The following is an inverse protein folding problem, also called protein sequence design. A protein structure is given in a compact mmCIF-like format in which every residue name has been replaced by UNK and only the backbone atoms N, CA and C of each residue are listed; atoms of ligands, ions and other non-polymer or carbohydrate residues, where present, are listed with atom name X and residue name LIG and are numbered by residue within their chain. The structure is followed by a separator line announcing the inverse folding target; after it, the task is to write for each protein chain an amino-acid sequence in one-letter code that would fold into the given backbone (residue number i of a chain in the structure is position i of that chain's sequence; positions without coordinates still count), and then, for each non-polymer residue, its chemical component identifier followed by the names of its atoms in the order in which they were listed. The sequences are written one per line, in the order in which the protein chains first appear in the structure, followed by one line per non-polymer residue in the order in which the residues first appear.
data_IF_032706391467
#
_entry.id   IF_032706391467
#
_cell.length_a   1.000
_cell.length_b   1.000
_cell.length_c   1.000
_cell.angle_alpha   90.00
_cell.angle_beta   90.00
_cell.angle_gamma   90.00
#
_symmetry.space_group_name_H-M   'P 1'
#
loop_
_entity.id
_entity.type
_entity.pdbx_description
1 polymer ?
#
# COMPACT_ATOMS: atom_id res chain seq x y z
N UNK A 1 -11.50 -44.58 -16.24
CA UNK A 1 -12.12 -45.71 -17.33
C UNK A 1 -11.97 -44.40 -18.53
N UNK A 2 -10.75 -44.93 -19.69
CA UNK A 2 -10.18 -44.97 -20.73
C UNK A 2 -10.82 -45.35 -21.90
N UNK A 3 -11.64 -44.11 -22.87
CA UNK A 3 -12.03 -43.60 -24.18
C UNK A 3 -11.09 -44.06 -25.02
N UNK A 4 -10.77 -45.50 -25.93
CA UNK A 4 -9.58 -45.49 -27.25
C UNK A 4 -10.54 -45.19 -28.06
N UNK A 5 -10.06 -44.48 -29.04
CA UNK A 5 -10.52 -44.46 -30.59
C UNK A 5 -10.99 -42.77 -30.81
N UNK A 6 -11.12 -41.31 -29.89
CA UNK A 6 -11.02 -40.07 -30.28
C UNK A 6 -9.33 -39.92 -31.15
N UNK A 7 -9.46 -39.93 -32.59
CA UNK A 7 -8.95 -39.54 -33.01
C UNK A 7 -9.08 -37.35 -32.62
N UNK A 8 -7.35 -36.99 -32.55
CA UNK A 8 -7.89 -35.99 -32.42
C UNK A 8 -7.82 -35.47 -33.97
N UNK A 9 -8.77 -34.09 -33.57
CA UNK A 9 -8.84 -33.53 -34.57
C UNK A 9 -7.09 -32.99 -35.14
N UNK A 10 -6.48 -32.66 -36.60
CA UNK A 10 -5.28 -31.80 -36.85
C UNK A 10 -5.97 -31.07 -37.14
N UNK A 11 -5.93 -29.81 -35.94
CA UNK A 11 -6.03 -28.24 -35.78
C UNK A 11 -4.47 -28.25 -36.72
N UNK A 12 -4.36 -27.75 -37.52
CA UNK A 12 -2.81 -27.07 -38.39
C UNK A 12 -2.67 -26.39 -37.36
N UNK A 13 -1.30 -26.54 -36.23
CA UNK A 13 -0.74 -25.66 -35.23
C UNK A 13 0.15 -24.35 -35.74
N UNK A 14 0.26 -23.93 -37.07
CA UNK A 14 1.30 -22.98 -37.47
C UNK A 14 0.79 -21.43 -37.07
N UNK A 15 -0.60 -21.60 -36.84
CA UNK A 15 -1.52 -20.12 -36.03
C UNK A 15 -1.27 -19.53 -34.98
N UNK A 16 -1.66 -21.04 -34.68
CA UNK A 16 -1.74 -20.69 -32.89
C UNK A 16 -0.48 -20.69 -31.78
N UNK A 17 0.78 -21.17 -32.15
CA UNK A 17 1.71 -20.76 -31.61
C UNK A 17 2.26 -19.48 -32.40
N UNK A 18 2.39 -19.27 -33.32
CA UNK A 18 2.81 -17.63 -33.21
C UNK A 18 1.76 -16.37 -33.07
N UNK A 19 0.23 -17.07 -32.37
CA UNK A 19 -0.09 -15.65 -32.07
C UNK A 19 0.13 -15.90 -30.50
N UNK A 20 0.10 -16.80 -29.55
CA UNK A 20 0.28 -17.50 -28.02
C UNK A 20 1.88 -16.66 -28.19
N UNK A 21 2.84 -16.70 -29.14
CA UNK A 21 4.07 -15.99 -28.67
C UNK A 21 3.99 -14.56 -29.41
N UNK A 22 3.60 -13.68 -29.75
CA UNK A 22 2.87 -12.54 -30.05
C UNK A 22 2.61 -12.18 -28.80
N UNK A 23 1.42 -13.01 -27.76
CA UNK A 23 0.84 -12.30 -26.95
C UNK A 23 2.06 -12.14 -26.12
N UNK A 24 2.74 -13.37 -25.65
CA UNK A 24 3.77 -13.38 -24.52
C UNK A 24 4.27 -12.43 -24.41
N UNK A 25 5.43 -12.17 -25.82
CA UNK A 25 6.41 -11.32 -25.74
C UNK A 25 5.89 -9.62 -25.50
N UNK A 26 3.99 -9.60 -26.10
CA UNK A 26 3.50 -7.72 -25.12
C UNK A 26 3.33 -8.50 -23.88
N UNK A 27 3.40 -9.50 -23.02
CA UNK A 27 2.84 -9.30 -21.51
C UNK A 27 4.57 -9.42 -21.33
N UNK A 28 5.30 -9.52 -21.42
CA UNK A 28 6.47 -9.71 -20.95
C UNK A 28 6.96 -8.43 -21.18
N UNK A 29 7.13 -7.80 -22.69
CA UNK A 29 7.38 -6.04 -22.80
C UNK A 29 6.64 -5.37 -21.35
N UNK A 30 5.83 -5.41 -21.24
CA UNK A 30 4.64 -4.85 -20.33
C UNK A 30 5.04 -5.10 -18.97
N UNK A 31 5.70 -6.34 -18.58
CA UNK A 31 6.17 -6.50 -17.24
C UNK A 31 7.17 -6.15 -16.78
N UNK A 32 8.40 -5.86 -18.17
CA UNK A 32 9.92 -4.96 -18.62
C UNK A 32 9.13 -3.40 -17.86
N UNK A 33 8.37 -2.87 -18.68
CA UNK A 33 7.85 -1.89 -18.31
C UNK A 33 7.09 -1.34 -16.99
N UNK A 34 7.02 -2.34 -16.24
CA UNK A 34 6.43 -2.41 -14.44
C UNK A 34 7.28 -2.53 -14.27
N UNK A 35 8.23 -3.07 -13.70
CA UNK A 35 9.63 -3.07 -13.74
C UNK A 35 10.32 -1.67 -13.55
N UNK A 36 10.83 -1.30 -14.90
CA UNK A 36 11.44 0.22 -14.91
C UNK A 36 10.47 0.90 -14.22
N UNK A 37 9.00 1.34 -14.51
CA UNK A 37 8.47 2.18 -13.80
C UNK A 37 8.90 2.13 -11.85
N UNK A 38 8.58 0.68 -11.55
CA UNK A 38 8.86 0.33 -9.83
C UNK A 38 10.07 1.16 -9.51
N UNK A 39 11.10 0.95 -10.48
CA UNK A 39 12.63 1.51 -10.49
C UNK A 39 12.93 2.40 -9.87
N UNK A 40 12.23 3.61 -10.46
CA UNK A 40 12.19 4.95 -11.03
C UNK A 40 10.75 5.16 -10.05
N UNK A 41 9.97 4.93 -9.36
CA UNK A 41 9.82 5.22 -8.29
C UNK A 41 10.52 5.27 -7.06
N UNK A 42 11.36 3.96 -6.83
CA UNK A 42 12.21 3.92 -5.60
C UNK A 42 12.95 4.72 -6.02
N UNK A 43 13.83 5.16 -6.89
CA UNK A 43 14.22 6.05 -7.00
C UNK A 43 14.02 7.94 -6.44
N UNK A 44 13.16 7.77 -7.19
CA UNK A 44 12.04 9.39 -6.13
C UNK A 44 11.58 8.42 -5.26
N UNK A 45 11.35 7.69 -4.68
CA UNK A 45 10.39 7.67 -3.48
C UNK A 45 12.04 7.80 -2.23
N UNK A 46 13.27 7.81 -2.38
CA UNK A 46 14.43 8.01 -2.03
C UNK A 46 15.23 9.55 -1.75
N UNK A 47 14.41 10.27 -3.08
CA UNK A 47 14.61 11.98 -2.89
C UNK A 47 13.63 12.54 -1.91
N UNK A 48 12.58 11.66 -1.56
CA UNK A 48 11.65 12.25 -0.51
C UNK A 48 12.44 12.15 1.08
N UNK A 49 12.17 13.05 1.59
CA UNK A 49 12.84 13.38 2.89
C UNK A 49 12.36 11.98 3.78
N UNK A 50 12.90 11.41 4.51
CA UNK A 50 12.40 10.54 5.20
C UNK A 50 12.35 10.90 6.66
N UNK A 51 10.80 11.21 7.12
CA UNK A 51 10.23 11.73 8.66
C UNK A 51 9.01 11.11 8.51
N UNK A 52 7.99 9.97 7.79
CA UNK A 52 6.74 9.58 7.75
C UNK A 52 7.22 8.08 7.88
N UNK A 53 6.23 7.51 8.77
CA UNK A 53 6.59 6.14 8.74
C UNK A 53 5.95 5.29 7.41
N UNK A 54 4.95 5.84 6.82
CA UNK A 54 4.43 5.02 5.53
C UNK A 54 4.95 5.50 4.24
N UNK A 55 6.03 6.10 4.53
CA UNK A 55 6.75 6.75 2.77
C UNK A 55 7.77 5.36 3.24
N UNK A 56 8.60 5.02 4.65
CA UNK A 56 9.46 3.59 4.77
C UNK A 56 8.43 2.47 4.35
N UNK A 57 7.61 2.47 4.81
CA UNK A 57 6.87 1.53 4.67
C UNK A 57 6.40 1.11 2.39
N UNK A 58 6.15 2.18 1.78
CA UNK A 58 6.10 2.40 0.72
C UNK A 58 7.22 2.18 -0.41
N UNK A 59 8.70 2.83 0.37
CA UNK A 59 10.06 2.09 -0.15
C UNK A 59 10.08 0.40 0.12
N UNK A 60 9.64 -0.30 1.26
CA UNK A 60 9.67 -1.52 1.22
C UNK A 60 8.47 -2.55 0.27
N UNK A 61 7.76 -1.90 -0.20
CA UNK A 61 6.93 -2.45 -1.08
C UNK A 61 7.58 -2.24 -2.15
N UNK A 62 7.93 -0.78 -2.76
CA UNK A 62 8.50 -1.41 -3.83
C UNK A 62 9.89 -1.73 -4.18
N UNK A 63 10.67 -2.16 -2.86
CA UNK A 63 11.67 -3.00 -3.04
C UNK A 63 10.95 -5.10 -3.09
N UNK A 64 10.44 -5.24 -2.33
CA UNK A 64 9.48 -6.36 -2.65
C UNK A 64 8.86 -6.52 -4.00
N UNK A 65 8.35 -5.75 -4.52
CA UNK A 65 7.81 -6.07 -5.43
C UNK A 65 8.58 -5.54 -7.00
N UNK A 66 9.87 -5.12 -6.58
CA UNK A 66 11.01 -5.27 -7.67
C UNK A 66 11.54 -6.20 -7.65
N UNK A 67 11.93 -6.69 -6.62
CA UNK A 67 12.07 -8.07 -6.18
C UNK A 67 11.24 -9.42 -7.28
N UNK A 68 9.90 -9.09 -6.62
CA UNK A 68 9.12 -10.31 -7.45
C UNK A 68 8.96 -10.22 -8.86
N UNK A 69 8.78 -9.00 -9.47
CA UNK A 69 9.18 -8.52 -10.99
C UNK A 69 10.35 -9.27 -11.14
N UNK A 70 11.43 -9.13 -10.48
CA UNK A 70 12.51 -9.59 -11.23
C UNK A 70 13.07 -10.97 -11.60
N UNK A 71 12.00 -11.78 -10.43
CA UNK A 71 12.08 -13.04 -10.68
C UNK A 71 11.02 -13.45 -11.57
N UNK A 72 10.60 -13.47 -11.57
CA UNK A 72 9.03 -13.47 -13.02
C UNK A 72 9.97 -12.73 -14.21
N UNK A 73 10.71 -12.08 -14.55
CA UNK A 73 11.10 -11.93 -15.70
C UNK A 73 12.44 -12.48 -16.50
N UNK A 74 13.04 -13.01 -15.26
CA UNK A 74 14.25 -13.87 -15.20
C UNK A 74 13.65 -15.29 -15.84
N UNK A 75 12.66 -15.49 -15.18
CA UNK A 75 11.83 -16.41 -15.49
C UNK A 75 11.43 -17.13 -16.76
N UNK A 76 10.30 -15.41 -17.71
CA UNK A 76 10.33 -15.18 -18.85
C UNK A 76 11.47 -15.40 -19.86
N UNK A 77 12.44 -14.95 -19.43
CA UNK A 77 13.82 -14.71 -20.04
C UNK A 77 13.72 -16.42 -20.21
N UNK A 78 14.35 -17.05 -19.76
CA UNK A 78 14.66 -18.30 -19.35
C UNK A 78 13.61 -19.47 -20.50
N UNK A 79 12.22 -18.55 -20.29
CA UNK A 79 11.64 -19.49 -21.08
C UNK A 79 11.73 -19.44 -22.81
N UNK A 80 11.59 -17.44 -22.75
CA UNK A 80 12.34 -16.81 -24.92
C UNK A 80 13.36 -17.69 -24.71
N UNK A 81 14.73 -17.79 -24.19
CA UNK A 81 16.03 -18.47 -24.27
C UNK A 81 15.82 -20.31 -25.17
N UNK A 82 14.54 -20.71 -24.44
CA UNK A 82 14.45 -22.33 -24.62
C UNK A 82 14.89 -22.92 -23.61
N UNK A 83 15.41 -21.88 -22.44
CA UNK A 83 16.92 -22.67 -21.49
C UNK A 83 16.45 -23.94 -21.36
N UNK A 84 17.08 -25.25 -21.37
CA UNK A 84 16.09 -26.57 -20.59
C UNK A 84 17.21 -26.20 -18.77
N UNK A 85 16.40 -25.22 -18.51
CA UNK A 85 17.36 -25.33 -16.75
C UNK A 85 16.15 -26.04 -16.03
N UNK A 86 16.90 -26.78 -15.42
CA UNK A 86 16.65 -27.93 -14.45
C UNK A 86 15.37 -27.51 -13.29
N UNK A 87 14.84 -28.15 -12.21
CA UNK A 87 13.75 -27.53 -11.69
C UNK A 87 13.72 -26.47 -10.39
N UNK A 88 14.61 -25.42 -10.94
CA UNK A 88 15.71 -24.61 -9.79
C UNK A 88 14.47 -23.88 -10.27
N UNK A 89 13.98 -23.17 -11.24
CA UNK A 89 13.11 -22.35 -11.43
C UNK A 89 11.83 -22.44 -10.54
N UNK A 90 11.91 -23.49 -9.94
CA UNK A 90 10.30 -23.44 -8.94
C UNK A 90 10.90 -22.13 -7.66
N UNK A 91 12.35 -22.79 -7.43
CA UNK A 91 12.58 -21.95 -6.32
C UNK A 91 12.11 -20.12 -6.15
N UNK A 92 12.35 -19.57 -8.00
CA UNK A 92 12.31 -18.64 -8.35
C UNK A 92 10.48 -18.38 -7.94
N UNK A 93 9.95 -18.86 -8.19
CA UNK A 93 8.55 -19.05 -8.66
C UNK A 93 8.15 -18.31 -6.78
N UNK A 94 8.79 -19.57 -6.05
CA UNK A 94 7.63 -19.38 -4.61
C UNK A 94 8.34 -17.84 -4.11
N UNK A 95 9.86 -17.79 -4.03
CA UNK A 95 10.20 -16.33 -3.82
C UNK A 95 9.61 -14.85 -4.44
N UNK A 96 9.04 -15.31 -5.59
CA UNK A 96 8.78 -14.31 -6.56
C UNK A 96 6.75 -14.05 -6.06
N UNK A 97 6.10 -15.38 -5.80
CA UNK A 97 4.88 -15.25 -4.87
C UNK A 97 4.92 -14.74 -4.08
N UNK A 98 5.85 -15.19 -2.78
CA UNK A 98 6.31 -14.74 -1.54
C UNK A 98 6.53 -13.39 -1.70
N UNK A 99 7.50 -12.45 -2.10
CA UNK A 99 7.74 -11.13 -2.50
C UNK A 99 6.45 -10.70 -2.62
N UNK A 100 5.31 -10.71 -3.79
CA UNK A 100 4.49 -10.49 -4.16
C UNK A 100 3.04 -10.35 -2.95
N UNK A 101 3.18 -11.23 -2.04
CA UNK A 101 1.99 -11.57 -1.30
C UNK A 101 2.55 -10.88 -0.28
N UNK A 102 3.78 -10.28 0.50
CA UNK A 102 4.29 -9.33 1.66
C UNK A 102 4.28 -8.06 0.95
N UNK A 103 4.48 -8.11 0.00
CA UNK A 103 4.65 -6.19 -1.07
C UNK A 103 2.66 -6.09 -0.81
N UNK A 104 1.88 -6.81 -0.86
CA UNK A 104 0.50 -6.58 -1.04
C UNK A 104 0.00 -6.54 0.50
N UNK A 105 0.25 -7.01 1.21
CA UNK A 105 0.05 -7.02 2.94
C UNK A 105 0.63 -5.53 3.53
N UNK A 106 1.96 -5.15 2.95
CA UNK A 106 2.30 -3.91 3.41
C UNK A 106 1.97 -3.00 2.94
N UNK A 107 1.55 -2.96 1.68
CA UNK A 107 0.80 -2.00 0.79
C UNK A 107 -0.68 -1.38 1.76
N UNK A 108 -1.02 -2.66 1.73
CA UNK A 108 -2.61 -2.77 2.85
C UNK A 108 -1.88 -1.71 3.88
N UNK A 109 -0.93 -2.26 5.17
CA UNK A 109 -0.21 -1.37 5.98
C UNK A 109 -0.43 0.52 5.70
N UNK A 110 0.72 0.44 4.64
CA UNK A 110 0.93 1.61 4.40
C UNK A 110 -0.21 2.64 4.00
N UNK A 111 -1.45 1.87 3.20
CA UNK A 111 -2.73 2.76 3.09
C UNK A 111 -3.22 3.20 4.64
N UNK A 112 -3.81 2.11 5.55
CA UNK A 112 -3.83 2.07 6.95
C UNK A 112 -3.38 3.21 7.69
N UNK A 113 -2.26 3.47 7.95
CA UNK A 113 -0.91 4.07 8.11
C UNK A 113 -1.24 5.63 7.67
N UNK A 114 -1.68 5.39 6.40
CA UNK A 114 -1.89 7.03 5.86
C UNK A 114 -3.04 7.39 6.67
N UNK A 115 -4.32 6.51 6.29
CA UNK A 115 -5.50 6.96 6.26
C UNK A 115 -5.47 7.34 8.32
N UNK A 116 -5.07 6.99 9.21
CA UNK A 116 -5.07 7.55 10.51
C UNK A 116 -3.99 8.59 10.55
N UNK A 117 -2.85 8.63 9.88
CA UNK A 117 -2.18 10.06 9.93
C UNK A 117 -3.05 11.31 9.32
N UNK A 118 -3.41 10.91 8.45
CA UNK A 118 -4.79 12.06 8.12
C UNK A 118 -5.54 12.08 9.13
N UNK A 119 -6.51 11.44 9.94
CA UNK A 119 -7.36 11.66 10.77
C UNK A 119 -7.36 11.84 11.60
N UNK A 120 -5.45 11.45 12.44
CA UNK A 120 -5.35 12.12 13.94
C UNK A 120 -5.00 13.31 13.65
N UNK A 121 -4.75 13.95 12.60
CA UNK A 121 -4.51 15.29 11.91
C UNK A 121 -6.34 16.07 11.72
N UNK A 122 -7.40 15.46 11.30
CA UNK A 122 -8.20 15.95 11.24
C UNK A 122 -9.09 16.43 12.28
N UNK A 123 -9.00 15.86 13.65
CA UNK A 123 -9.26 16.11 14.57
C UNK A 123 -8.59 16.42 15.98
N UNK A 124 -9.09 17.67 16.20
CA UNK A 124 -9.17 18.73 16.90
C UNK A 124 -9.47 17.79 18.67
N UNK A 125 -8.65 17.62 19.41
CA UNK A 125 -8.69 17.19 20.46
C UNK A 125 -10.25 15.66 20.65
N UNK A 126 -10.09 14.51 20.40
CA UNK A 126 -10.58 13.49 21.02
C UNK A 126 -9.88 11.91 20.51
N UNK A 127 -10.87 11.25 20.61
CA UNK A 127 -10.67 9.53 21.08
C UNK A 127 -11.02 9.14 19.49
N UNK A 128 -11.92 9.87 19.04
CA UNK A 128 -13.04 9.17 18.12
C UNK A 128 -12.82 8.01 16.65
N UNK A 129 -11.48 7.85 16.78
CA UNK A 129 -11.10 6.64 15.99
C UNK A 129 -10.17 5.68 16.43
N UNK A 130 -9.86 5.36 17.87
CA UNK A 130 -9.34 4.11 18.06
C UNK A 130 -10.03 2.82 17.26
N UNK A 131 -11.65 2.62 17.52
CA UNK A 131 -12.07 1.84 16.96
C UNK A 131 -12.01 1.44 15.55
N UNK A 132 -11.44 2.37 14.84
CA UNK A 132 -10.98 2.18 13.44
C UNK A 132 -9.94 1.63 13.49
N UNK A 133 -8.62 2.04 13.91
CA UNK A 133 -7.69 1.48 13.97
C UNK A 133 -7.40 0.04 14.31
N UNK A 134 -7.95 -0.15 15.43
CA UNK A 134 -8.27 -1.78 16.03
C UNK A 134 -9.15 -2.38 15.09
N UNK A 135 -10.37 -2.18 14.08
CA UNK A 135 -10.27 -2.77 13.15
C UNK A 135 -9.95 -2.73 12.04
N UNK A 136 -8.62 -2.08 11.26
CA UNK A 136 -7.77 -2.39 10.44
C UNK A 136 -6.46 -3.20 10.90
N UNK A 137 -6.13 -2.95 11.96
CA UNK A 137 -4.96 -3.83 12.51
C UNK A 137 -5.63 -5.64 12.63
N UNK A 138 -7.07 -5.91 13.02
CA UNK A 138 -7.62 -6.81 12.51
C UNK A 138 -8.05 -7.72 11.06
N UNK A 139 -8.23 -6.78 10.24
CA UNK A 139 -8.79 -7.04 9.30
C UNK A 139 -7.12 -7.20 8.01
N UNK A 140 -5.72 -6.48 8.48
CA UNK A 140 -4.69 -6.68 8.10
C UNK A 140 -3.88 -8.50 8.71
N UNK A 141 -4.14 -8.78 9.91
CA UNK A 141 -4.02 -10.20 10.41
C UNK A 141 -4.47 -11.01 9.79
N UNK A 142 -6.01 -10.57 9.92
CA UNK A 142 -6.86 -11.39 9.07
C UNK A 142 -6.28 -11.69 7.60
N UNK A 143 -5.76 -11.00 7.00
CA UNK A 143 -5.12 -10.79 5.89
C UNK A 143 -3.66 -11.91 5.44
N UNK A 144 -3.19 -11.27 6.67
CA UNK A 144 -1.71 -11.67 6.75
C UNK A 144 -1.35 -13.27 7.01
N UNK A 145 -2.76 -13.69 7.95
CA UNK A 145 -2.83 -15.32 7.85
C UNK A 145 -3.38 -16.17 7.32
N UNK A 146 -4.44 -15.26 6.28
CA UNK A 146 -4.89 -16.08 4.99
C UNK A 146 -3.85 -15.81 4.07
N UNK A 147 -2.94 -14.93 3.64
CA UNK A 147 -2.12 -15.04 2.50
C UNK A 147 -0.77 -15.65 2.90
N UNK A 148 -0.46 -16.36 4.51
CA UNK A 148 0.47 -17.27 4.78
C UNK A 148 0.32 -18.27 4.79
N UNK A 149 -1.13 -18.61 4.73
CA UNK A 149 -1.90 -19.94 4.33
C UNK A 149 -1.50 -20.56 2.90
N UNK A 150 -1.75 -19.37 2.45
CA UNK A 150 -2.56 -19.72 0.59
C UNK A 150 -0.36 -19.95 0.15
N UNK A 151 0.19 -19.35 0.71
CA UNK A 151 1.79 -19.15 0.55
C UNK A 151 2.22 -20.55 0.48
N UNK A 152 1.36 -21.18 1.73
CA UNK A 152 2.12 -22.29 2.52
C UNK A 152 1.61 -23.32 1.58
N UNK A 153 0.72 -23.58 0.54
CA UNK A 153 -0.32 -24.40 0.02
C UNK A 153 0.50 -24.62 -0.98
N UNK A 154 0.69 -22.84 -1.62
CA UNK A 154 1.70 -22.53 -3.06
C UNK A 154 2.95 -23.83 -2.93
N UNK A 155 3.65 -23.46 -2.45
CA UNK A 155 4.94 -24.24 -2.17
C UNK A 155 4.87 -25.62 -1.54
N UNK A 156 3.69 -26.17 -0.95
CA UNK A 156 3.56 -27.99 -0.93
C UNK A 156 2.91 -27.94 -2.30
N UNK A 157 2.38 -27.06 -3.27
CA UNK A 157 1.86 -27.44 -4.67
C UNK A 157 3.55 -27.36 -5.64
N UNK A 158 3.81 -27.03 -5.33
CA UNK A 158 5.61 -26.41 -6.56
C UNK A 158 6.59 -27.89 -6.16
N UNK A 159 6.12 -28.13 -4.81
CA UNK A 159 7.55 -29.34 -4.23
C UNK A 159 6.74 -30.43 -5.33
N UNK A 160 5.24 -31.05 -5.12
CA UNK A 160 4.94 -31.99 -5.64
C UNK A 160 4.86 -31.87 -6.97
N UNK A 161 4.67 -30.57 -7.81
CA UNK A 161 5.21 -30.57 -9.14
C UNK A 161 6.44 -31.44 -9.33
N UNK A 162 7.54 -30.63 -8.99
CA UNK A 162 8.89 -31.58 -8.81
C UNK A 162 8.77 -32.77 -8.82
N UNK A 163 8.17 -33.39 -7.49
CA UNK A 163 7.99 -34.98 -7.44
C UNK A 163 7.20 -35.94 -8.45
N UNK A 164 6.22 -34.76 -8.98
CA UNK A 164 5.40 -35.74 -10.04
C UNK A 164 4.20 -35.89 -9.31
N UNK A 165 3.49 -35.39 -8.17
CA UNK A 165 2.52 -36.36 -6.85
C UNK A 165 1.62 -35.07 -7.03
N UNK A 166 1.57 -34.32 -7.78
CA UNK A 166 0.53 -33.55 -7.42
C UNK A 166 -1.16 -34.29 -7.74
N UNK A 167 -1.59 -33.77 -6.79
CA UNK A 167 -3.37 -34.50 -6.57
C UNK A 167 -4.19 -33.48 -6.87
N UNK A 168 -5.33 -33.72 -7.63
CA UNK A 168 -6.21 -32.81 -7.77
C UNK A 168 -7.39 -31.96 -6.41
N UNK A 169 -6.90 -32.61 -5.43
CA UNK A 169 -7.21 -32.31 -4.28
C UNK A 169 -6.29 -30.91 -3.49
N UNK A 170 -4.99 -31.22 -3.66
CA UNK A 170 -4.61 -30.15 -3.09
C UNK A 170 -4.35 -28.75 -3.77
N UNK A 171 -4.89 -29.05 -5.29
CA UNK A 171 -5.06 -27.99 -6.52
C UNK A 171 -6.14 -27.41 -6.55
N UNK A 172 -7.21 -28.38 -6.01
CA UNK A 172 -8.35 -27.38 -5.79
C UNK A 172 -8.87 -26.62 -4.22
N UNK A 173 -8.09 -27.27 -3.18
CA UNK A 173 -7.52 -26.50 -1.72
C UNK A 173 -7.02 -25.07 -1.93
N UNK A 174 -6.28 -24.94 -3.49
CA UNK A 174 -5.19 -23.88 -3.40
C UNK A 174 -6.14 -23.07 -4.33
N UNK A 175 -6.86 -23.23 -4.86
CA UNK A 175 -7.72 -22.68 -5.85
C UNK A 175 -8.54 -21.64 -5.18
N UNK A 176 -9.37 -22.68 -3.66
CA UNK A 176 -10.25 -21.86 -3.26
C UNK A 176 -9.49 -20.79 -2.34
N UNK A 177 -8.72 -20.88 -1.53
CA UNK A 177 -7.75 -20.30 -0.70
C UNK A 177 -6.78 -18.95 -1.71
N UNK A 178 -6.66 -19.02 -2.96
CA UNK A 178 -5.94 -17.73 -3.41
C UNK A 178 -7.46 -17.20 -4.00
N UNK A 179 -8.93 -17.70 -4.66
CA UNK A 179 -9.56 -16.89 -4.50
C UNK A 179 -10.64 -16.18 -3.36
N UNK A 180 -10.63 -16.83 -2.26
CA UNK A 180 -10.62 -16.50 -1.43
C UNK A 180 -10.08 -15.07 -0.92
N UNK A 181 -8.31 -15.31 -1.10
CA UNK A 181 -7.77 -14.23 -0.56
C UNK A 181 -7.80 -12.77 -1.74
N UNK A 182 -7.65 -13.31 -3.25
CA UNK A 182 -8.31 -11.98 -4.11
C UNK A 182 -9.51 -11.52 -3.62
N UNK A 183 -10.79 -12.14 -3.32
CA UNK A 183 -12.01 -11.62 -2.86
C UNK A 183 -11.64 -10.45 -1.19
N UNK A 184 -11.41 -11.23 -0.13
CA UNK A 184 -10.77 -10.56 0.44
C UNK A 184 -9.96 -8.92 0.27
N UNK A 185 -8.94 -9.36 -0.29
CA UNK A 185 -8.22 -8.25 -0.75
C UNK A 185 -9.09 -7.00 -1.72
N UNK A 186 -10.13 -7.59 -2.23
CA UNK A 186 -11.17 -6.53 -3.35
C UNK A 186 -11.81 -6.31 -2.29
N UNK A 187 -12.40 -6.37 -1.18
CA UNK A 187 -13.11 -5.79 -0.09
C UNK A 187 -12.32 -4.87 0.86
N UNK A 188 -10.87 -5.15 1.10
CA UNK A 188 -10.42 -4.17 2.30
C UNK A 188 -9.61 -3.20 1.19
N UNK A 189 -9.30 -3.11 0.08
CA UNK A 189 -9.47 -2.09 -0.91
C UNK A 189 -10.56 -1.12 -1.26
N UNK A 190 -11.46 -1.62 -1.41
CA UNK A 190 -13.14 -1.13 -1.41
C UNK A 190 -12.97 0.02 -0.28
N UNK A 191 -12.89 -0.37 1.02
CA UNK A 191 -12.49 -0.36 2.27
C UNK A 191 -11.58 1.31 2.19
N UNK A 192 -10.69 0.53 1.71
CA UNK A 192 -9.34 1.61 1.89
C UNK A 192 -9.89 2.97 1.11
N UNK A 193 -10.74 2.60 0.01
CA UNK A 193 -11.04 3.71 -1.33
C UNK A 193 -11.75 4.51 -0.23
N UNK A 194 -13.65 3.92 0.02
CA UNK A 194 -13.89 4.32 1.46
C UNK A 194 -13.84 5.62 1.88
N UNK A 195 -13.08 5.11 2.96
CA UNK A 195 -11.87 5.77 3.76
C UNK A 195 -11.42 6.84 3.11
N UNK A 196 -10.73 6.56 2.01
CA UNK A 196 -9.75 7.69 1.96
C UNK A 196 -11.04 9.00 1.18
N UNK A 197 -12.02 8.93 0.20
CA UNK A 197 -12.86 9.96 0.27
C UNK A 197 -13.33 10.58 1.18
N UNK A 198 -13.83 9.72 2.96
CA UNK A 198 -14.40 10.12 3.89
C UNK A 198 -13.45 11.34 4.85
N UNK A 199 -12.34 10.92 4.57
CA UNK A 199 -10.90 11.56 5.20
C UNK A 199 -10.74 12.84 4.13
N UNK A 200 -10.78 12.58 2.47
CA UNK A 200 -10.85 13.91 1.89
C UNK A 200 -12.02 15.07 2.02
N UNK A 201 -13.23 14.46 2.27
CA UNK A 201 -14.40 14.87 2.28
C UNK A 201 -14.26 16.11 3.45
N UNK A 202 -13.70 15.01 4.74
CA UNK A 202 -13.82 15.80 5.83
C UNK A 202 -12.21 16.89 6.01
N UNK A 203 -11.63 16.49 5.18
CA UNK A 203 -10.19 17.47 5.58
C UNK A 203 -10.21 18.93 4.54
N UNK A 204 -11.34 18.73 3.59
CA UNK A 204 -11.86 19.75 2.90
C UNK A 204 -12.80 20.91 3.73
N UNK A 205 -13.33 19.91 4.88
CA UNK A 205 -14.22 21.93 5.82
C UNK A 205 -12.88 21.82 6.77
N UNK A 206 -11.81 21.29 6.50
CA UNK A 206 -10.80 22.36 7.52
C UNK A 206 -9.83 22.94 6.82
N UNK A 207 -8.80 24.03 7.03
CA UNK A 207 -7.80 25.00 6.62
C UNK A 207 -6.95 24.24 6.51
N UNK A 208 -7.02 23.44 5.31
CA UNK A 208 -5.80 22.94 4.60
C UNK A 208 -5.19 24.03 3.24
N UNK A 209 -4.26 24.73 3.38
CA UNK A 209 -3.43 25.60 2.03
C UNK A 209 -3.55 24.37 0.69
N UNK A 210 -3.70 23.44 0.76
CA UNK A 210 -3.72 22.21 -0.79
C UNK A 210 -4.46 21.34 -0.25
N UNK A 211 -5.22 21.14 -1.79
CA UNK A 211 -5.77 19.92 -1.07
C UNK A 211 -5.11 18.38 -2.68
N UNK A 212 -4.31 18.81 -3.30
CA UNK A 212 -3.57 17.91 -4.09
C UNK A 212 -3.09 16.53 -3.37
N UNK A 213 -2.69 17.06 -2.16
CA UNK A 213 -2.04 15.45 -1.23
C UNK A 213 -3.25 14.48 -0.96
N UNK A 214 -4.85 15.18 -0.88
CA UNK A 214 -6.03 14.23 -0.68
C UNK A 214 -6.51 13.46 -2.09
N UNK A 215 -6.18 14.50 -3.38
CA UNK A 215 -7.02 13.96 -4.60
C UNK A 215 -5.75 12.67 -5.38
N UNK A 216 -4.16 12.97 -4.55
CA UNK A 216 -3.68 12.00 -5.29
C UNK A 216 -3.60 10.68 -4.57
N UNK A 217 -3.82 10.81 -2.82
CA UNK A 217 -4.37 9.61 -2.67
C UNK A 217 -5.85 9.13 -2.83
N UNK A 218 -6.68 9.44 -3.39
CA UNK A 218 -8.06 8.76 -3.91
C UNK A 218 -7.56 8.60 -5.16
N UNK A 219 -6.48 9.01 -6.08
CA UNK A 219 -6.34 8.32 -7.46
C UNK A 219 -5.25 6.94 -6.90
N UNK A 220 -4.89 6.50 -6.01
CA UNK A 220 -3.70 5.82 -5.49
C UNK A 220 -5.02 4.65 -4.91
N UNK A 221 -5.46 5.04 -4.31
CA UNK A 221 -6.78 4.24 -3.58
C UNK A 221 -7.90 3.92 -4.37
N UNK A 222 -8.40 4.44 -5.79
CA UNK A 222 -8.72 3.86 -6.66
C UNK A 222 -7.96 2.79 -7.81
N UNK A 223 -6.94 3.00 -7.72
CA UNK A 223 -6.41 2.31 -8.53
C UNK A 223 -5.73 1.08 -8.14
N UNK A 224 -5.67 1.37 -6.31
CA UNK A 224 -5.38 -0.17 -5.94
C UNK A 224 -6.59 -0.63 -5.32
N UNK A 225 -7.88 -0.37 -5.35
CA UNK A 225 -9.52 -1.07 -5.78
C UNK A 225 -9.35 -2.02 -7.25
N UNK A 226 -8.84 -0.95 -8.32
CA UNK A 226 -9.07 -1.17 -9.60
C UNK A 226 -8.18 -2.60 -10.08
N UNK A 227 -7.00 -2.80 -9.01
CA UNK A 227 -5.82 -3.76 -9.17
C UNK A 227 -6.62 -5.01 -8.77
N UNK A 228 -6.92 -5.03 -7.33
CA UNK A 228 -7.26 -6.25 -7.02
C UNK A 228 -9.33 -6.42 -7.31
N UNK A 229 -9.56 -5.35 -7.87
CA UNK A 229 -11.02 -5.99 -8.88
C UNK A 229 -10.28 -6.27 -9.91
N UNK A 230 -9.48 -6.42 -10.50
CA UNK A 230 -8.89 -7.10 -11.17
C UNK A 230 -9.09 -8.42 -11.44
N UNK A 231 -8.17 -8.65 -10.14
CA UNK A 231 -7.66 -10.34 -9.37
C UNK A 231 -8.45 -10.86 -9.04
N UNK A 232 -9.31 -10.24 -8.38
CA UNK A 232 -10.81 -10.78 -8.03
C UNK A 232 -11.72 -11.10 -8.82
N UNK A 233 -12.07 -10.46 -10.13
CA UNK A 233 -12.50 -11.37 -11.40
C UNK A 233 -12.22 -12.81 -11.93
N UNK A 234 -11.11 -12.42 -11.98
CA UNK A 234 -9.88 -13.40 -12.53
C UNK A 234 -10.19 -14.77 -11.55
N UNK A 235 -9.70 -14.77 -10.06
CA UNK A 235 -10.16 -15.34 -9.22
C UNK A 235 -11.30 -16.13 -9.46
N UNK A 236 -12.27 -15.56 -9.20
CA UNK A 236 -13.92 -15.68 -9.54
C UNK A 236 -14.03 -17.01 -11.01
N UNK A 237 -13.73 -15.93 -11.90
CA UNK A 237 -13.82 -16.78 -12.79
C UNK A 237 -12.70 -18.29 -13.05
N UNK A 238 -11.80 -18.25 -12.50
CA UNK A 238 -10.37 -19.32 -12.31
C UNK A 238 -11.37 -20.35 -11.41
N UNK A 239 -11.75 -19.81 -10.49
CA UNK A 239 -12.97 -21.01 -9.44
C UNK A 239 -14.22 -21.40 -10.22
N UNK A 240 -14.59 -20.78 -11.04
CA UNK A 240 -16.09 -21.46 -11.41
C UNK A 240 -15.58 -22.40 -13.02
N UNK A 241 -14.74 -22.00 -13.54
CA UNK A 241 -14.57 -22.83 -14.82
C UNK A 241 -14.04 -24.00 -14.19
N UNK A 242 -14.44 -25.03 -14.31
CA UNK A 242 -13.98 -26.37 -13.74
C UNK A 242 -12.64 -26.73 -14.83
N UNK A 243 -13.31 -26.50 -15.93
CA UNK A 243 -11.75 -26.97 -17.43
C UNK A 243 -10.51 -26.51 -16.86
N UNK A 244 -9.55 -27.07 -16.34
CA UNK A 244 -8.33 -27.27 -15.89
C UNK A 244 -7.58 -27.11 -16.81
N UNK A 245 -7.54 -26.44 -17.95
CA UNK A 245 -6.21 -26.51 -19.00
C UNK A 245 -6.25 -25.38 -19.00
N UNK A 246 -5.91 -24.18 -19.38
CA UNK A 246 -5.44 -23.43 -19.18
C UNK A 246 -6.80 -22.10 -19.49
N UNK A 247 -6.19 -21.03 -19.27
CA UNK A 247 -7.13 -19.57 -19.14
C UNK A 247 -6.59 -19.11 -20.73
N UNK A 248 -7.73 -18.33 -21.37
CA UNK A 248 -7.64 -17.97 -22.24
C UNK A 248 -6.53 -17.08 -22.51
N UNK A 249 -5.57 -17.49 -23.84
CA UNK A 249 -4.31 -16.82 -23.58
C UNK A 249 -3.91 -15.29 -23.78
N UNK A 250 -4.80 -14.38 -24.41
CA UNK A 250 -5.18 -13.19 -24.25
C UNK A 250 -5.20 -12.23 -22.41
N UNK A 251 -5.34 -13.41 -21.42
CA UNK A 251 -5.80 -12.81 -20.35
C UNK A 251 -4.12 -12.29 -19.74
N UNK A 252 -3.27 -13.29 -20.22
CA UNK A 252 -1.81 -12.96 -19.75
C UNK A 252 -1.26 -11.27 -19.92
N UNK A 253 -1.86 -11.09 -21.25
CA UNK A 253 -1.35 -9.46 -22.26
C UNK A 253 -2.06 -8.49 -20.95
N UNK A 254 -3.32 -8.83 -20.78
CA UNK A 254 -4.58 -7.86 -20.44
C UNK A 254 -3.94 -7.56 -18.77
N UNK A 255 -3.42 -8.61 -17.88
CA UNK A 255 -3.22 -8.66 -16.31
C UNK A 255 -1.94 -7.30 -16.60
N UNK A 256 -1.17 -8.18 -17.49
CA UNK A 256 0.36 -6.94 -17.36
C UNK A 256 -0.09 -5.75 -17.58
N UNK A 257 -0.99 -5.14 -18.43
CA UNK A 257 -1.35 -4.21 -19.22
C UNK A 257 -1.96 -3.38 -17.74
N UNK A 258 -3.02 -3.83 -17.01
CA UNK A 258 -3.53 -3.72 -16.03
C UNK A 258 -2.54 -3.36 -14.91
N UNK A 259 -1.97 -4.34 -14.69
CA UNK A 259 -0.87 -4.16 -13.59
C UNK A 259 0.33 -3.11 -13.82
N UNK A 260 0.86 -3.04 -15.05
CA UNK A 260 1.31 -1.94 -15.25
C UNK A 260 0.23 -0.71 -15.05
N UNK A 261 -0.35 -0.60 -15.43
CA UNK A 261 -1.82 1.13 -15.14
C UNK A 261 -2.08 1.25 -13.48
N UNK A 262 -2.88 0.12 -13.38
CA UNK A 262 -2.84 0.14 -11.77
C UNK A 262 -1.47 0.75 -10.86
N UNK A 263 -0.83 0.12 -10.83
CA UNK A 263 0.68 0.83 -10.13
C UNK A 263 1.12 1.46 -10.36
N UNK A 264 1.63 2.17 -11.55
CA UNK A 264 1.88 3.43 -11.97
C UNK A 264 0.94 4.11 -11.04
N UNK A 265 -0.37 4.13 -11.37
CA UNK A 265 -0.94 4.90 -10.71
C UNK A 265 -1.46 4.95 -9.18
N UNK A 266 -1.06 3.99 -8.43
CA UNK A 266 -1.11 3.15 -7.01
C UNK A 266 0.19 4.27 -6.37
N UNK A 267 1.50 4.30 -6.94
CA UNK A 267 2.59 4.69 -6.78
C UNK A 267 2.76 6.06 -6.80
N UNK A 268 2.29 6.45 -8.19
CA UNK A 268 2.32 8.36 -8.36
C UNK A 268 1.65 9.01 -7.24
N UNK A 269 0.10 8.21 -6.85
CA UNK A 269 -0.72 9.14 -6.37
C UNK A 269 -0.32 8.48 -4.77
N UNK A 270 0.38 8.11 -4.37
CA UNK A 270 0.63 7.76 -2.94
C UNK A 270 2.01 8.48 -2.75
N UNK A 271 3.10 8.55 -3.40
CA UNK A 271 4.09 9.41 -3.26
C UNK A 271 3.75 10.73 -3.56
N UNK A 272 2.87 11.07 -4.54
CA UNK A 272 2.56 12.25 -4.55
C UNK A 272 1.77 12.87 -3.41
N UNK A 273 1.02 12.29 -2.56
CA UNK A 273 0.48 12.15 -0.89
C UNK A 273 1.44 12.62 -0.29
N UNK A 274 2.20 11.60 -0.25
CA UNK A 274 3.64 11.53 0.85
C UNK A 274 4.35 12.89 0.94
N UNK A 275 4.70 13.23 -0.51
CA UNK A 275 5.81 14.05 -0.72
C UNK A 275 5.03 15.69 -0.46
N UNK A 276 3.96 15.85 -0.97
CA UNK A 276 3.30 16.90 -0.34
C UNK A 276 2.89 17.30 0.85
N UNK A 277 2.25 16.07 1.46
CA UNK A 277 2.06 16.10 3.29
C UNK A 277 3.42 16.53 4.31
N UNK A 278 4.65 16.20 3.35
CA UNK A 278 5.47 16.88 4.14
C UNK A 278 5.52 18.34 4.36
N UNK A 279 5.33 18.99 2.94
CA UNK A 279 5.41 20.03 3.26
C UNK A 279 4.34 20.97 3.76
N UNK A 280 3.27 20.01 4.07
CA UNK A 280 2.20 20.57 5.22
C UNK A 280 2.37 20.68 6.86
N UNK A 281 3.60 20.10 6.96
CA UNK A 281 3.83 19.27 8.41
C UNK A 281 5.11 20.00 9.12
N UNK A 282 6.37 20.70 8.16
CA UNK A 282 6.81 21.78 7.96
C UNK A 282 6.59 23.17 9.21
N UNK A 283 6.51 23.04 10.61
CA UNK A 283 6.79 24.44 11.61
C UNK A 283 5.76 25.99 10.90
N UNK A 284 5.10 25.96 9.92
CA UNK A 284 4.14 26.96 9.66
C UNK A 284 2.85 27.05 10.65
N UNK A 285 2.50 26.12 11.35
CA UNK A 285 1.30 26.40 11.76
C UNK A 285 0.98 26.59 13.60
N UNK A 286 2.04 25.89 14.10
CA UNK A 286 2.95 26.23 15.22
C UNK A 286 2.74 27.59 15.01
N UNK A 287 1.69 29.26 15.96
CA UNK A 287 2.27 29.84 15.63
C UNK A 287 3.47 30.37 16.89
N UNK A 288 4.97 30.93 16.90
CA UNK A 288 5.59 30.71 17.50
C UNK A 288 4.92 31.19 18.89
N UNK A 289 4.60 30.40 19.83
CA UNK A 289 4.92 30.56 21.21
C UNK A 289 5.34 31.34 21.49
N UNK A 290 6.49 31.86 21.08
CA UNK A 290 7.73 32.97 21.37
C UNK A 290 6.93 34.29 20.99
N UNK A 291 5.63 34.55 20.53
CA UNK A 291 5.39 35.74 19.58
C UNK A 291 3.95 36.44 20.41
N UNK A 292 3.60 35.95 21.34
CA UNK A 292 2.63 36.67 22.50
C UNK A 292 3.13 37.07 23.57
N UNK A 293 4.23 38.09 23.90
CA UNK A 293 4.08 39.40 24.41
C UNK A 293 4.28 40.92 24.22
N UNK A 294 2.91 41.14 23.98
CA UNK A 294 2.81 42.57 24.23
C UNK A 294 4.08 43.42 24.79
N UNK A 295 4.71 43.72 24.29
CA UNK A 295 5.17 44.96 25.36
C UNK A 295 4.20 45.72 26.33
N UNK A 296 4.03 45.51 27.97
CA UNK A 296 3.73 46.42 28.73
C UNK A 296 4.81 47.85 28.76
N UNK A 297 5.12 48.72 27.94
CA UNK A 297 5.40 49.58 28.54
C UNK A 297 4.44 50.45 29.43
N UNK A 298 4.82 50.65 30.50
CA UNK A 298 4.48 51.45 31.97
C UNK A 298 5.81 51.20 32.08
N UNK A 299 6.54 52.98 31.40
CA UNK A 299 7.65 53.69 31.77
C UNK A 299 6.88 54.59 32.80
N UNK A 300 7.86 55.06 33.73
CA UNK A 300 7.63 56.08 34.63
C UNK A 300 7.21 55.82 36.13
N UNK A 301 8.59 54.89 36.86
CA UNK A 301 8.77 55.76 37.99
C UNK A 301 10.03 56.44 38.05
N UNK A 302 9.83 58.02 37.64
CA UNK A 302 11.58 58.51 37.89
C UNK A 302 11.81 58.23 39.49
N UNK A 303 12.71 58.33 40.29
CA UNK A 303 14.09 58.92 41.36
C UNK A 303 13.53 60.28 41.36
N UNK A 304 12.53 60.68 42.86
CA UNK A 304 13.16 61.65 42.94
C UNK A 304 12.88 61.85 44.35
N UNK A 305 13.49 61.74 45.78
CA UNK A 305 13.66 62.33 47.10
C UNK A 305 12.88 63.82 47.42
N UNK A 306 12.07 63.91 48.13
CA UNK A 306 12.16 64.71 49.14
C UNK A 306 12.08 65.13 50.80
N UNK A 307 12.31 65.55 51.67
CA UNK A 307 12.58 65.71 52.53
C UNK A 307 11.17 66.04 53.43
N UNK A 308 10.72 65.29 54.35
CA UNK A 308 9.92 65.84 55.57
C UNK A 308 10.48 65.45 56.78
N UNK A 309 10.86 66.15 57.56
CA UNK A 309 10.94 66.51 58.91
C UNK A 309 9.28 66.29 59.15
N UNK A 310 8.33 65.88 60.10
CA UNK A 310 8.27 66.24 61.45
C UNK A 310 7.03 65.03 62.13
N UNK A 311 7.85 65.44 63.56
CA UNK A 311 7.40 65.44 64.64
C UNK A 311 6.19 64.26 65.56
N UNK A 312 7.31 63.77 66.23
CA UNK A 312 6.57 62.74 67.49
C UNK A 312 5.52 63.55 67.64
N UNK A 313 4.28 62.87 68.36
CA UNK A 313 4.16 63.45 69.78
C UNK A 313 3.56 61.81 70.63
N UNK A 314 4.43 62.55 71.37
CA UNK A 314 4.49 62.01 73.25
C UNK A 314 2.90 61.95 73.66
N UNK A 315 2.07 60.77 74.53
CA UNK A 315 1.23 61.55 75.36
C UNK A 315 1.35 59.88 75.76
N UNK A 316 1.62 59.47 77.00
CA UNK A 316 1.75 59.43 77.98
C UNK A 316 0.97 58.94 78.78
N UNK A 317 0.63 57.83 80.08
CA UNK A 317 -0.22 57.06 80.89
C UNK A 317 -1.78 56.96 80.67
N UNK A 318 -2.30 56.13 81.24
CA UNK A 318 -2.04 55.67 83.03
C UNK A 318 -2.79 54.38 82.80
N UNK A 319 -2.07 53.48 83.46
CA UNK A 319 -2.68 53.21 85.41
C UNK A 319 -3.56 51.72 85.03
N UNK A 320 -3.03 51.21 85.88
CA UNK A 320 -4.10 50.13 86.78
C UNK A 320 -4.08 48.27 86.09
N UNK A 321 -4.01 47.21 86.46
CA UNK A 321 -4.00 47.16 88.20
C UNK A 321 -2.73 45.70 88.53
#
# INVERSE_FOLDING_TARGET
MTIPGMKQPIWTIDGSHALSKKIFLASFAFDCLTFLALSSFLAWACTIRPSSQPLKGAIIVLVLWICAQLLSIIYEILELASAVVKQYYVIDFMLAEFFSVVSSCVLFLVFYQTIHLLLDRLTDSGKPYAPLRIIHWVLLGLVTVLSLAEFAVYVAIEYKSVEGTITYKILDSWRKLYSARCIIYFVMAFEIFVWTIFVTVKAGTHRFTSRMPLFSLIAASLCWFGYNLMWGIVAIRSYLTITVAYGPEYLSIIESVFTLVFVVGIFTGLLLCLMNWFKLGGDHDKPSTSAQHPYDNSQMFQTWQPHQQQQQPQLVQHHQS
#
